data_IF_445784796424
#
_entry.id   IF_445784796424
#
_cell.length_a   1.000
_cell.length_b   1.000
_cell.length_c   1.000
_cell.angle_alpha   90.00
_cell.angle_beta   90.00
_cell.angle_gamma   90.00
#
_symmetry.space_group_name_H-M   'P 1'
#
loop_
_entity.id
_entity.type
_entity.pdbx_description
1 polymer ?
2 branched ?
3 branched ?
4 non-polymer ?
5 non-polymer ?
6 non-polymer ?
7 non-polymer ?
8 non-polymer ?
9 water ?
#
# COMPACT_ATOMS: atom_id res chain seq x y z
N UNK A 1 -7.92 -1.93 -24.98
CA UNK A 1 -8.38 -1.23 -26.23
C UNK A 1 -8.29 0.31 -26.05
N UNK A 2 -9.14 0.95 -25.23
CA UNK A 2 -8.92 2.39 -24.90
C UNK A 2 -8.37 2.58 -23.48
N UNK A 3 -7.71 3.71 -23.22
CA UNK A 3 -7.25 3.99 -21.87
C UNK A 3 -8.45 4.14 -20.96
N UNK A 4 -8.32 3.63 -19.74
CA UNK A 4 -9.37 3.77 -18.78
C UNK A 4 -9.47 5.20 -18.29
N UNK A 5 -10.70 5.68 -18.09
CA UNK A 5 -10.91 6.98 -17.44
C UNK A 5 -11.64 6.79 -16.13
N UNK A 6 -11.28 7.58 -15.14
CA UNK A 6 -11.92 7.54 -13.84
C UNK A 6 -13.25 8.29 -13.87
N UNK A 7 -14.27 7.65 -14.40
CA UNK A 7 -15.53 8.37 -14.67
C UNK A 7 -16.54 8.13 -13.56
N UNK A 8 -16.30 7.16 -12.65
CA UNK A 8 -17.29 6.81 -11.60
C UNK A 8 -16.88 7.37 -10.23
N UNK A 9 -17.86 7.51 -9.33
CA UNK A 9 -17.60 7.82 -7.90
C UNK A 9 -17.49 6.50 -7.12
N UNK A 10 -17.15 6.58 -5.82
CA UNK A 10 -17.05 5.37 -4.95
C UNK A 10 -18.44 4.89 -4.68
N UNK A 11 -18.62 3.57 -4.60
CA UNK A 11 -19.85 3.02 -4.08
C UNK A 11 -19.97 3.40 -2.58
N UNK A 12 -21.18 3.34 -2.06
CA UNK A 12 -21.40 3.62 -0.63
C UNK A 12 -20.85 2.46 0.16
N UNK A 13 -20.02 2.78 1.14
CA UNK A 13 -19.37 1.75 1.90
C UNK A 13 -20.15 1.56 3.19
N UNK A 14 -20.90 0.46 3.30
CA UNK A 14 -21.69 0.21 4.54
C UNK A 14 -21.11 -0.89 5.39
N UNK A 15 -20.19 -1.68 4.77
CA UNK A 15 -19.34 -2.69 5.45
C UNK A 15 -18.31 -3.22 4.44
N UNK A 16 -17.57 -4.25 4.84
CA UNK A 16 -16.49 -4.80 4.02
C UNK A 16 -16.71 -6.30 3.99
N UNK A 17 -16.60 -6.88 2.79
CA UNK A 17 -16.78 -8.31 2.60
C UNK A 17 -15.42 -8.87 2.21
N UNK A 18 -15.17 -10.14 2.55
CA UNK A 18 -13.90 -10.82 2.21
C UNK A 18 -13.78 -10.91 0.66
N UNK A 19 -12.59 -10.59 0.15
CA UNK A 19 -12.31 -10.58 -1.30
C UNK A 19 -11.28 -11.63 -1.62
N UNK A 20 -10.14 -11.62 -0.90
CA UNK A 20 -9.12 -12.68 -1.16
C UNK A 20 -8.27 -12.91 0.08
N UNK A 21 -7.61 -14.05 0.12
CA UNK A 21 -6.79 -14.42 1.29
C UNK A 21 -5.96 -15.58 0.78
N UNK A 22 -4.65 -15.50 0.93
CA UNK A 22 -3.86 -16.60 0.38
C UNK A 22 -3.32 -17.64 1.36
N UNK A 23 -3.38 -17.36 2.67
CA UNK A 23 -2.91 -18.33 3.66
C UNK A 23 -1.48 -18.78 3.32
N UNK A 24 -0.62 -17.84 2.85
CA UNK A 24 0.65 -18.26 2.28
C UNK A 24 1.56 -18.93 3.33
N UNK A 25 1.53 -18.43 4.57
CA UNK A 25 2.50 -18.94 5.60
C UNK A 25 2.06 -20.36 6.06
N UNK A 26 0.75 -20.56 6.26
CA UNK A 26 0.20 -21.91 6.54
C UNK A 26 0.61 -22.86 5.46
N UNK A 27 0.33 -22.50 4.22
CA UNK A 27 0.60 -23.46 3.10
C UNK A 27 2.09 -23.69 2.93
N UNK A 28 2.87 -22.60 3.00
CA UNK A 28 4.31 -22.62 2.81
C UNK A 28 5.13 -23.38 3.86
N UNK A 29 4.48 -23.73 4.97
CA UNK A 29 5.08 -24.67 5.95
C UNK A 29 5.52 -25.98 5.29
N UNK A 30 4.83 -26.39 4.22
CA UNK A 30 5.15 -27.67 3.58
C UNK A 30 4.88 -27.60 2.07
N UNK A 31 5.27 -26.50 1.41
CA UNK A 31 5.18 -26.42 -0.06
C UNK A 31 6.08 -25.25 -0.46
N UNK A 32 6.37 -25.09 -1.77
CA UNK A 32 7.45 -24.19 -2.23
C UNK A 32 6.98 -22.75 -2.39
N UNK A 33 6.68 -22.11 -1.26
CA UNK A 33 6.13 -20.78 -1.22
C UNK A 33 7.31 -19.82 -1.02
N UNK A 34 7.39 -18.78 -1.84
CA UNK A 34 8.43 -17.76 -1.73
C UNK A 34 8.20 -16.90 -0.49
N UNK A 35 9.30 -16.51 0.14
CA UNK A 35 9.26 -15.48 1.19
C UNK A 35 8.96 -14.15 0.48
N UNK A 36 8.04 -13.37 1.05
CA UNK A 36 7.74 -12.04 0.50
C UNK A 36 7.64 -11.02 1.63
N UNK A 37 7.45 -9.75 1.27
CA UNK A 37 6.82 -8.76 2.11
C UNK A 37 6.39 -7.63 1.14
N UNK A 38 5.79 -6.57 1.68
CA UNK A 38 5.29 -5.44 0.88
C UNK A 38 4.34 -5.93 -0.25
N UNK A 39 3.28 -6.65 0.12
CA UNK A 39 2.35 -7.16 -0.88
C UNK A 39 1.32 -6.08 -1.27
N UNK A 40 0.61 -6.35 -2.37
CA UNK A 40 -0.57 -5.52 -2.71
C UNK A 40 -1.43 -6.27 -3.73
N UNK A 41 -2.49 -5.61 -4.21
CA UNK A 41 -3.41 -6.20 -5.18
C UNK A 41 -3.54 -5.17 -6.33
N UNK A 42 -3.68 -5.65 -7.55
CA UNK A 42 -3.93 -4.74 -8.64
C UNK A 42 -4.70 -5.50 -9.72
N UNK A 43 -5.60 -4.79 -10.42
CA UNK A 43 -6.39 -5.43 -11.46
C UNK A 43 -6.02 -5.02 -12.85
N UNK A 44 -6.16 -5.99 -13.77
CA UNK A 44 -6.14 -5.76 -15.20
C UNK A 44 -7.61 -5.77 -15.63
N UNK A 45 -7.85 -5.46 -16.91
CA UNK A 45 -9.26 -5.48 -17.31
C UNK A 45 -9.92 -6.86 -17.26
N UNK A 46 -9.11 -7.93 -17.27
CA UNK A 46 -9.68 -9.26 -17.30
C UNK A 46 -9.28 -10.14 -16.11
N UNK A 47 -8.55 -9.60 -15.14
CA UNK A 47 -8.05 -10.44 -14.03
C UNK A 47 -7.58 -9.50 -12.92
N UNK A 48 -7.68 -9.93 -11.67
CA UNK A 48 -7.03 -9.23 -10.54
C UNK A 48 -6.02 -10.20 -9.92
N UNK A 49 -4.88 -9.66 -9.48
CA UNK A 49 -3.75 -10.52 -9.03
C UNK A 49 -3.19 -9.96 -7.74
N UNK A 50 -2.54 -10.86 -7.00
CA UNK A 50 -1.74 -10.46 -5.83
C UNK A 50 -0.31 -10.11 -6.33
N UNK A 51 0.31 -9.14 -5.67
CA UNK A 51 1.67 -8.67 -6.00
C UNK A 51 2.45 -8.67 -4.67
N UNK A 52 3.77 -8.79 -4.74
CA UNK A 52 4.64 -8.57 -3.58
C UNK A 52 6.08 -8.55 -4.00
N UNK A 53 6.94 -8.18 -3.07
CA UNK A 53 8.36 -8.28 -3.26
C UNK A 53 8.87 -9.64 -2.72
N UNK A 54 9.23 -10.51 -3.64
CA UNK A 54 9.91 -11.75 -3.26
C UNK A 54 11.20 -11.42 -2.55
N UNK A 55 11.67 -12.39 -1.74
CA UNK A 55 13.02 -12.34 -1.17
C UNK A 55 13.97 -13.38 -1.86
N UNK A 56 13.47 -14.07 -2.89
CA UNK A 56 14.32 -14.94 -3.69
C UNK A 56 14.77 -16.19 -2.91
N UNK A 57 13.84 -16.79 -2.15
CA UNK A 57 14.05 -18.06 -1.42
C UNK A 57 12.67 -18.47 -0.98
N UNK A 58 12.47 -19.77 -0.76
CA UNK A 58 11.24 -20.27 -0.13
C UNK A 58 11.33 -20.08 1.40
N UNK A 59 10.20 -20.23 2.08
CA UNK A 59 10.15 -20.00 3.54
C UNK A 59 10.89 -21.12 4.28
N UNK A 60 10.67 -22.37 3.87
CA UNK A 60 11.41 -23.53 4.46
C UNK A 60 12.87 -23.59 4.00
N UNK A 61 13.22 -22.85 2.94
CA UNK A 61 14.59 -22.84 2.46
C UNK A 61 15.54 -22.24 3.48
N UNK A 62 16.77 -22.76 3.51
CA UNK A 62 17.80 -22.25 4.41
C UNK A 62 18.15 -20.77 4.12
N UNK A 63 17.98 -20.32 2.85
CA UNK A 63 18.14 -18.88 2.52
C UNK A 63 17.09 -17.93 3.10
N UNK A 64 16.07 -18.45 3.79
CA UNK A 64 15.08 -17.56 4.44
C UNK A 64 15.71 -16.86 5.65
N UNK A 65 16.83 -17.42 6.12
CA UNK A 65 17.52 -16.78 7.23
C UNK A 65 18.08 -15.44 6.80
N UNK A 66 17.63 -14.36 7.44
CA UNK A 66 18.18 -13.01 7.11
C UNK A 66 17.14 -12.17 6.38
N UNK A 67 15.94 -12.73 6.14
CA UNK A 67 14.91 -12.04 5.33
C UNK A 67 14.15 -10.95 6.04
N UNK A 68 14.49 -10.64 7.30
CA UNK A 68 14.02 -9.39 7.90
C UNK A 68 14.53 -8.13 7.10
N UNK A 69 15.65 -8.25 6.40
CA UNK A 69 16.24 -7.11 5.68
C UNK A 69 15.38 -6.74 4.48
N UNK A 70 15.22 -5.45 4.28
CA UNK A 70 14.34 -4.92 3.24
C UNK A 70 14.93 -4.94 1.84
N UNK A 71 16.26 -4.86 1.71
CA UNK A 71 16.87 -4.56 0.40
C UNK A 71 18.02 -5.46 0.11
N UNK A 72 17.89 -6.26 -0.93
CA UNK A 72 18.96 -7.15 -1.38
C UNK A 72 18.80 -7.27 -2.90
N UNK A 73 19.84 -7.88 -3.50
CA UNK A 73 19.90 -8.19 -4.91
C UNK A 73 18.98 -9.35 -5.28
N UNK A 74 18.34 -9.97 -4.29
CA UNK A 74 17.57 -11.19 -4.51
C UNK A 74 16.08 -10.91 -4.53
N UNK A 75 15.68 -9.62 -4.46
CA UNK A 75 14.27 -9.28 -4.39
C UNK A 75 13.75 -8.98 -5.79
N UNK A 76 12.46 -9.19 -5.98
CA UNK A 76 11.79 -8.82 -7.25
C UNK A 76 10.32 -8.62 -7.01
N UNK A 77 9.67 -7.77 -7.83
CA UNK A 77 8.24 -7.67 -7.80
C UNK A 77 7.69 -8.92 -8.51
N UNK A 78 6.83 -9.66 -7.82
CA UNK A 78 6.16 -10.81 -8.42
C UNK A 78 4.66 -10.65 -8.39
N UNK A 79 3.96 -11.31 -9.32
CA UNK A 79 2.54 -11.37 -9.20
C UNK A 79 2.09 -12.79 -9.38
N UNK A 80 0.88 -13.05 -8.88
CA UNK A 80 0.35 -14.40 -8.91
C UNK A 80 -1.19 -14.40 -8.77
N UNK A 81 -1.85 -15.52 -9.13
CA UNK A 81 -3.32 -15.46 -9.19
C UNK A 81 -3.96 -15.20 -7.83
N UNK A 82 -5.05 -14.42 -7.88
CA UNK A 82 -5.76 -13.95 -6.70
C UNK A 82 -6.01 -15.11 -5.75
N UNK A 83 -5.56 -14.93 -4.52
CA UNK A 83 -5.77 -15.84 -3.38
C UNK A 83 -4.99 -17.17 -3.44
N UNK A 84 -4.26 -17.44 -4.55
CA UNK A 84 -3.24 -18.48 -4.46
C UNK A 84 -2.06 -17.92 -3.61
N UNK A 85 -1.15 -18.77 -3.12
CA UNK A 85 0.04 -18.23 -2.48
C UNK A 85 1.13 -17.96 -3.52
N UNK A 86 2.15 -17.11 -3.20
CA UNK A 86 3.21 -16.85 -4.13
C UNK A 86 4.21 -18.01 -4.17
N UNK A 87 4.06 -18.95 -5.12
CA UNK A 87 4.94 -20.09 -5.11
C UNK A 87 6.05 -19.91 -6.15
N UNK A 88 7.09 -20.74 -6.06
CA UNK A 88 8.16 -20.77 -7.04
C UNK A 88 7.59 -20.97 -8.47
N UNK A 89 6.55 -21.79 -8.57
CA UNK A 89 6.07 -22.29 -9.85
C UNK A 89 4.94 -21.44 -10.45
N UNK A 90 4.25 -20.60 -9.67
CA UNK A 90 3.10 -19.84 -10.27
C UNK A 90 3.36 -18.31 -10.20
N UNK A 91 4.52 -17.90 -9.72
CA UNK A 91 4.75 -16.46 -9.53
C UNK A 91 5.41 -15.89 -10.79
N UNK A 92 4.91 -14.74 -11.27
CA UNK A 92 5.44 -14.10 -12.52
C UNK A 92 6.21 -12.91 -12.09
N UNK A 93 7.49 -12.86 -12.48
CA UNK A 93 8.32 -11.70 -12.10
C UNK A 93 8.01 -10.53 -13.02
N UNK A 94 7.64 -9.40 -12.42
CA UNK A 94 7.38 -8.19 -13.16
C UNK A 94 8.65 -7.36 -13.44
N UNK A 95 9.57 -7.32 -12.48
CA UNK A 95 10.81 -6.57 -12.66
C UNK A 95 11.63 -6.83 -11.36
N UNK A 96 12.89 -6.44 -11.38
CA UNK A 96 13.84 -6.81 -10.30
C UNK A 96 14.05 -5.58 -9.41
N UNK A 97 14.00 -5.77 -8.07
CA UNK A 97 14.23 -4.64 -7.16
C UNK A 97 13.58 -4.81 -5.82
N UNK A 98 13.63 -3.76 -4.99
CA UNK A 98 13.24 -3.91 -3.58
C UNK A 98 12.27 -2.80 -3.16
N UNK A 99 11.67 -2.10 -4.16
CA UNK A 99 10.56 -1.16 -3.93
C UNK A 99 9.83 -1.08 -5.23
N UNK A 100 8.51 -1.04 -5.18
CA UNK A 100 7.74 -1.17 -6.47
C UNK A 100 6.41 -0.48 -6.45
N UNK A 101 5.86 -0.33 -7.67
CA UNK A 101 4.44 -0.04 -7.86
C UNK A 101 4.07 -0.62 -9.22
N UNK A 102 2.75 -0.73 -9.51
CA UNK A 102 2.29 -1.32 -10.78
C UNK A 102 0.85 -0.90 -10.97
N UNK A 103 0.45 -0.60 -12.22
CA UNK A 103 -0.95 -0.37 -12.51
C UNK A 103 -1.22 -0.58 -13.97
N UNK A 104 -2.46 -0.88 -14.28
CA UNK A 104 -2.90 -1.07 -15.68
C UNK A 104 -3.61 0.19 -16.12
N UNK A 105 -3.34 0.63 -17.36
CA UNK A 105 -3.96 1.86 -17.87
C UNK A 105 -5.21 1.65 -18.74
N UNK A 106 -5.69 0.39 -18.84
CA UNK A 106 -6.82 0.00 -19.71
C UNK A 106 -6.30 -0.66 -20.97
N UNK A 107 -5.09 -0.28 -21.40
CA UNK A 107 -4.43 -0.93 -22.57
C UNK A 107 -3.43 -1.98 -22.13
N UNK A 108 -2.47 -1.58 -21.28
CA UNK A 108 -1.49 -2.55 -20.79
C UNK A 108 -0.98 -2.06 -19.42
N UNK A 109 -0.07 -2.82 -18.82
CA UNK A 109 0.36 -2.55 -17.43
C UNK A 109 1.70 -1.84 -17.41
N UNK A 110 1.84 -0.90 -16.47
CA UNK A 110 3.13 -0.30 -16.14
C UNK A 110 3.57 -0.89 -14.79
N UNK A 111 4.84 -1.32 -14.71
CA UNK A 111 5.42 -1.80 -13.41
C UNK A 111 6.72 -1.08 -13.21
N UNK A 112 7.01 -0.72 -11.95
CA UNK A 112 8.20 0.07 -11.62
C UNK A 112 8.89 -0.66 -10.46
N UNK A 113 10.18 -0.96 -10.61
CA UNK A 113 11.01 -1.56 -9.56
C UNK A 113 12.24 -0.72 -9.39
N UNK A 114 12.62 -0.49 -8.14
CA UNK A 114 13.81 0.33 -7.85
C UNK A 114 14.85 -0.65 -7.29
N UNK A 115 16.12 -0.55 -7.71
CA UNK A 115 17.15 -1.44 -7.11
C UNK A 115 18.39 -0.64 -6.92
N UNK A 116 19.41 -1.24 -6.30
CA UNK A 116 20.67 -0.51 -6.14
C UNK A 116 21.14 -0.50 -4.69
N UNK A 117 22.41 -0.08 -4.47
CA UNK A 117 22.81 0.20 -3.07
C UNK A 117 22.09 1.47 -2.59
N UNK A 118 22.09 1.73 -1.28
CA UNK A 118 21.38 2.90 -0.74
C UNK A 118 21.72 4.24 -1.35
N UNK A 119 22.99 4.43 -1.70
CA UNK A 119 23.42 5.73 -2.21
C UNK A 119 23.40 5.80 -3.74
N UNK A 120 22.86 4.78 -4.41
CA UNK A 120 23.00 4.78 -5.87
C UNK A 120 21.86 3.98 -6.55
N UNK A 121 20.63 4.14 -6.04
CA UNK A 121 19.49 3.32 -6.52
C UNK A 121 18.92 3.94 -7.83
N UNK A 122 18.19 3.14 -8.60
CA UNK A 122 17.56 3.66 -9.82
C UNK A 122 16.24 2.90 -9.97
N UNK A 123 15.26 3.60 -10.52
CA UNK A 123 13.99 3.04 -10.92
C UNK A 123 14.05 2.63 -12.44
N UNK A 124 13.48 1.45 -12.76
CA UNK A 124 13.21 1.09 -14.16
C UNK A 124 11.72 0.98 -14.32
N UNK A 125 11.19 1.69 -15.33
CA UNK A 125 9.75 1.73 -15.61
C UNK A 125 9.51 0.83 -16.82
N UNK A 126 8.70 -0.21 -16.59
CA UNK A 126 8.38 -1.24 -17.55
C UNK A 126 6.98 -0.93 -18.02
N UNK A 127 6.74 -1.14 -19.32
CA UNK A 127 5.39 -0.89 -19.87
C UNK A 127 5.17 -1.99 -20.91
N UNK A 128 4.03 -2.67 -20.85
CA UNK A 128 3.79 -3.83 -21.76
C UNK A 128 4.92 -4.86 -21.63
N UNK A 129 5.38 -5.05 -20.38
CA UNK A 129 6.42 -6.00 -19.94
C UNK A 129 7.76 -5.82 -20.64
N UNK A 130 8.04 -4.57 -21.03
CA UNK A 130 9.39 -4.22 -21.53
C UNK A 130 9.89 -2.99 -20.80
N UNK A 131 11.21 -2.92 -20.54
CA UNK A 131 11.71 -1.67 -19.88
C UNK A 131 11.64 -0.51 -20.86
N UNK A 132 11.18 0.66 -20.39
CA UNK A 132 11.06 1.82 -21.26
C UNK A 132 11.89 3.03 -20.77
N UNK A 133 11.81 3.33 -19.48
CA UNK A 133 12.40 4.55 -18.92
C UNK A 133 13.17 4.17 -17.67
N UNK A 134 14.25 4.90 -17.41
CA UNK A 134 14.99 4.74 -16.15
C UNK A 134 15.18 6.08 -15.46
N UNK A 135 15.19 6.05 -14.11
CA UNK A 135 15.31 7.32 -13.31
C UNK A 135 16.37 7.07 -12.24
N UNK A 136 17.46 7.87 -12.25
CA UNK A 136 18.51 7.68 -11.26
C UNK A 136 18.13 8.38 -9.98
N UNK A 137 18.66 7.89 -8.88
CA UNK A 137 18.51 8.51 -7.58
C UNK A 137 18.81 10.02 -7.66
N UNK A 138 17.99 10.83 -7.00
CA UNK A 138 18.30 12.28 -6.96
C UNK A 138 18.82 12.76 -5.63
N UNK A 139 18.61 12.01 -4.56
CA UNK A 139 19.08 12.45 -3.25
C UNK A 139 20.06 11.44 -2.65
N UNK A 140 20.33 10.33 -3.36
CA UNK A 140 21.34 9.34 -2.88
C UNK A 140 21.06 8.69 -1.52
N UNK A 141 19.79 8.47 -1.25
CA UNK A 141 19.37 7.91 0.02
C UNK A 141 18.05 7.15 -0.14
N UNK A 142 18.18 5.92 -0.64
CA UNK A 142 17.10 4.93 -0.72
C UNK A 142 15.90 5.50 -1.51
N UNK A 143 16.12 5.73 -2.82
CA UNK A 143 15.01 6.05 -3.74
C UNK A 143 13.97 4.95 -3.53
N UNK A 144 12.69 5.32 -3.33
CA UNK A 144 11.65 4.35 -2.93
C UNK A 144 10.25 4.85 -3.37
N UNK A 145 9.29 3.95 -3.53
CA UNK A 145 8.03 4.35 -4.08
C UNK A 145 6.91 3.67 -3.29
N UNK A 146 5.75 3.44 -3.91
CA UNK A 146 4.49 3.26 -3.18
C UNK A 146 4.34 1.94 -2.40
N UNK A 147 4.81 0.83 -2.98
CA UNK A 147 4.52 -0.52 -2.45
C UNK A 147 3.03 -0.87 -2.50
N UNK A 148 2.25 -0.16 -3.34
CA UNK A 148 0.88 -0.63 -3.68
C UNK A 148 0.55 -0.03 -5.06
N UNK A 149 -0.62 -0.34 -5.62
CA UNK A 149 -0.85 0.01 -7.06
C UNK A 149 -0.89 1.52 -7.29
N UNK A 150 -0.40 1.94 -8.46
CA UNK A 150 -0.69 3.28 -8.95
C UNK A 150 -2.07 3.32 -9.64
N UNK A 151 -2.46 4.50 -10.10
CA UNK A 151 -3.78 4.69 -10.73
C UNK A 151 -3.61 5.48 -12.02
N UNK A 152 -4.33 5.11 -13.07
CA UNK A 152 -4.20 5.84 -14.34
C UNK A 152 -5.48 6.55 -14.74
N UNK A 153 -5.34 7.65 -15.51
CA UNK A 153 -6.54 8.27 -16.07
C UNK A 153 -6.15 8.76 -17.50
N UNK A 154 -6.88 8.28 -18.50
CA UNK A 154 -6.63 8.60 -19.93
C UNK A 154 -5.16 8.37 -20.28
N UNK A 155 -4.58 7.30 -19.74
CA UNK A 155 -3.17 6.96 -20.05
C UNK A 155 -2.16 7.59 -19.11
N UNK A 156 -2.59 8.54 -18.26
CA UNK A 156 -1.61 9.24 -17.36
C UNK A 156 -1.67 8.54 -15.99
N UNK A 157 -0.54 7.98 -15.57
CA UNK A 157 -0.46 7.20 -14.30
C UNK A 157 0.54 7.94 -13.41
N UNK A 158 0.04 8.76 -12.47
CA UNK A 158 0.96 9.38 -11.53
C UNK A 158 1.53 8.40 -10.55
N UNK A 159 2.75 8.70 -10.12
CA UNK A 159 3.46 7.78 -9.18
C UNK A 159 4.21 8.68 -8.18
N UNK A 160 4.17 8.33 -6.87
CA UNK A 160 4.86 9.15 -5.88
C UNK A 160 6.12 8.40 -5.51
N UNK A 161 7.26 9.11 -5.54
CA UNK A 161 8.55 8.60 -5.08
C UNK A 161 9.12 9.50 -3.98
N UNK A 162 10.00 8.93 -3.15
CA UNK A 162 10.73 9.70 -2.14
C UNK A 162 12.17 9.25 -2.21
N UNK A 163 13.10 10.22 -2.06
CA UNK A 163 14.51 9.90 -1.99
C UNK A 163 15.04 10.87 -0.92
N UNK A 164 15.82 10.35 0.03
CA UNK A 164 16.33 11.18 1.11
C UNK A 164 15.99 10.52 2.43
N UNK A 165 16.16 11.29 3.49
CA UNK A 165 16.05 10.81 4.86
C UNK A 165 14.69 10.25 5.20
N UNK A 166 14.66 9.17 5.99
CA UNK A 166 13.44 8.65 6.61
C UNK A 166 13.10 9.39 7.92
N UNK A 167 14.04 10.22 8.39
CA UNK A 167 13.92 10.81 9.75
C UNK A 167 14.17 12.34 9.77
N UNK A 168 13.81 13.03 8.69
CA UNK A 168 13.97 14.46 8.54
C UNK A 168 13.44 14.78 7.15
N UNK A 169 13.55 16.04 6.71
CA UNK A 169 13.06 16.41 5.34
C UNK A 169 13.67 15.52 4.23
N UNK A 170 12.87 15.14 3.22
CA UNK A 170 13.35 14.30 2.13
C UNK A 170 12.86 14.92 0.79
N UNK A 171 13.23 14.35 -0.35
CA UNK A 171 12.84 14.94 -1.61
C UNK A 171 11.82 13.99 -2.31
N UNK A 172 10.56 14.35 -2.23
CA UNK A 172 9.45 13.56 -2.78
C UNK A 172 9.09 14.23 -4.12
N UNK A 173 8.84 13.38 -5.11
CA UNK A 173 8.44 13.79 -6.45
C UNK A 173 7.23 13.01 -6.94
N UNK A 174 6.37 13.68 -7.72
CA UNK A 174 5.25 13.02 -8.35
C UNK A 174 5.60 12.99 -9.84
N UNK A 175 5.76 11.79 -10.38
CA UNK A 175 6.01 11.59 -11.79
C UNK A 175 4.74 11.26 -12.48
N UNK A 176 4.55 11.80 -13.67
CA UNK A 176 3.32 11.53 -14.42
C UNK A 176 3.77 10.74 -15.64
N UNK A 177 3.45 9.43 -15.66
CA UNK A 177 3.90 8.58 -16.76
C UNK A 177 2.79 8.37 -17.78
N UNK A 178 3.17 8.11 -19.03
CA UNK A 178 2.16 7.62 -20.03
C UNK A 178 2.95 6.74 -21.00
N UNK A 179 2.49 5.49 -21.17
CA UNK A 179 3.19 4.50 -21.96
C UNK A 179 4.61 4.28 -21.45
N UNK A 180 4.79 4.43 -20.13
CA UNK A 180 6.11 4.25 -19.51
C UNK A 180 7.03 5.43 -19.68
N UNK A 181 6.60 6.49 -20.34
CA UNK A 181 7.49 7.65 -20.55
C UNK A 181 7.11 8.77 -19.59
N UNK A 182 8.07 9.61 -19.25
CA UNK A 182 7.80 10.72 -18.31
C UNK A 182 7.18 11.87 -19.11
N UNK A 183 5.96 12.22 -18.76
CA UNK A 183 5.34 13.44 -19.30
C UNK A 183 5.84 14.67 -18.53
N UNK A 184 5.95 14.54 -17.20
CA UNK A 184 6.20 15.69 -16.30
C UNK A 184 6.57 15.06 -14.95
N UNK A 185 7.32 15.81 -14.15
CA UNK A 185 7.35 15.50 -12.73
C UNK A 185 7.32 16.82 -11.96
N UNK A 186 6.85 16.77 -10.72
CA UNK A 186 6.84 17.96 -9.84
C UNK A 186 7.40 17.57 -8.46
N UNK A 187 8.06 18.52 -7.77
CA UNK A 187 8.36 18.26 -6.33
C UNK A 187 7.05 18.33 -5.51
N UNK A 188 7.00 17.60 -4.39
CA UNK A 188 5.88 17.68 -3.46
C UNK A 188 5.60 19.13 -3.11
N UNK A 189 4.33 19.49 -3.09
CA UNK A 189 3.89 20.79 -2.59
C UNK A 189 2.83 20.57 -1.54
N UNK A 190 2.37 21.67 -0.94
CA UNK A 190 1.30 21.65 0.08
C UNK A 190 1.94 21.50 1.45
N UNK A 191 1.18 20.98 2.39
CA UNK A 191 1.57 21.09 3.82
C UNK A 191 2.03 19.77 4.44
N UNK A 192 1.98 18.65 3.66
CA UNK A 192 2.61 17.40 4.09
C UNK A 192 4.12 17.61 4.22
N UNK A 193 4.68 17.25 5.38
CA UNK A 193 6.08 17.54 5.66
C UNK A 193 7.04 16.38 5.34
N UNK A 194 6.48 15.17 5.22
CA UNK A 194 7.26 13.98 4.87
C UNK A 194 6.29 12.94 4.26
N UNK A 195 6.71 12.24 3.20
CA UNK A 195 5.86 11.28 2.42
C UNK A 195 6.63 10.01 2.13
N UNK A 196 6.00 8.88 2.43
CA UNK A 196 6.51 7.56 2.08
C UNK A 196 5.31 6.70 1.73
N UNK A 197 5.56 5.69 0.90
CA UNK A 197 4.57 4.59 0.68
C UNK A 197 3.12 5.03 0.51
N UNK A 198 2.87 5.89 -0.48
CA UNK A 198 1.51 6.31 -0.75
C UNK A 198 0.60 5.17 -1.23
N UNK A 199 -0.61 5.12 -0.68
CA UNK A 199 -1.68 4.20 -1.09
C UNK A 199 -2.72 5.01 -1.86
N UNK A 200 -2.98 4.64 -3.13
CA UNK A 200 -3.80 5.49 -4.00
C UNK A 200 -5.06 4.82 -4.55
N UNK A 201 -6.05 5.68 -4.86
CA UNK A 201 -7.28 5.25 -5.56
C UNK A 201 -7.75 6.46 -6.37
N UNK A 202 -8.61 6.17 -7.35
CA UNK A 202 -9.08 7.16 -8.34
C UNK A 202 -10.58 7.15 -8.38
N UNK A 203 -11.20 8.33 -8.48
CA UNK A 203 -12.67 8.38 -8.73
C UNK A 203 -12.92 9.75 -9.29
N UNK A 204 -13.87 9.84 -10.23
CA UNK A 204 -14.26 11.16 -10.82
C UNK A 204 -13.04 12.02 -11.19
N UNK A 205 -12.11 11.44 -11.96
CA UNK A 205 -10.94 12.13 -12.55
C UNK A 205 -10.00 12.82 -11.53
N UNK A 206 -9.98 12.29 -10.31
CA UNK A 206 -9.04 12.73 -9.28
C UNK A 206 -8.44 11.49 -8.64
N UNK A 207 -7.14 11.53 -8.33
CA UNK A 207 -6.49 10.42 -7.63
C UNK A 207 -6.15 10.90 -6.21
N UNK A 208 -6.55 10.12 -5.19
CA UNK A 208 -6.25 10.43 -3.75
C UNK A 208 -5.27 9.41 -3.26
N UNK A 209 -4.16 9.88 -2.67
CA UNK A 209 -3.13 9.02 -2.05
C UNK A 209 -3.03 9.30 -0.55
N UNK A 210 -3.04 8.25 0.27
CA UNK A 210 -2.88 8.36 1.75
C UNK A 210 -1.54 7.75 2.02
N UNK A 211 -0.66 8.52 2.67
CA UNK A 211 0.75 8.16 2.76
C UNK A 211 1.18 8.01 4.23
N UNK A 212 2.48 7.93 4.43
CA UNK A 212 3.09 7.70 5.75
C UNK A 212 4.10 8.84 5.93
N UNK A 213 3.89 9.66 6.97
CA UNK A 213 4.89 10.68 7.34
C UNK A 213 5.78 9.94 8.31
N UNK A 214 6.93 9.46 7.88
CA UNK A 214 7.75 8.70 8.81
C UNK A 214 8.42 9.61 9.87
N UNK A 215 8.53 10.88 9.57
CA UNK A 215 9.41 11.73 10.38
C UNK A 215 8.73 12.12 11.69
N UNK A 216 7.61 12.82 11.59
CA UNK A 216 6.97 13.38 12.77
C UNK A 216 5.50 13.01 12.99
N UNK A 217 4.78 12.63 11.94
CA UNK A 217 3.32 12.64 11.92
C UNK A 217 2.68 11.28 12.26
N UNK A 218 1.72 11.28 13.18
CA UNK A 218 0.93 10.07 13.46
C UNK A 218 -0.47 10.16 12.84
N UNK A 219 -0.79 11.35 12.34
CA UNK A 219 -1.90 11.50 11.33
C UNK A 219 -1.25 11.19 9.94
N UNK A 220 -2.04 10.88 8.91
CA UNK A 220 -1.44 10.47 7.63
C UNK A 220 -1.52 11.65 6.67
N UNK A 221 -0.40 11.93 5.95
CA UNK A 221 -0.50 12.88 4.86
C UNK A 221 -1.35 12.36 3.69
N UNK A 222 -1.97 13.29 2.99
CA UNK A 222 -2.83 12.98 1.87
C UNK A 222 -2.37 13.83 0.70
N UNK A 223 -2.04 13.17 -0.42
CA UNK A 223 -1.80 13.88 -1.68
C UNK A 223 -3.04 13.68 -2.62
N UNK A 224 -3.55 14.76 -3.20
CA UNK A 224 -4.64 14.67 -4.19
C UNK A 224 -4.13 15.15 -5.51
N UNK A 225 -4.29 14.32 -6.55
CA UNK A 225 -3.63 14.55 -7.84
C UNK A 225 -4.71 14.70 -8.91
N UNK A 226 -4.58 15.76 -9.69
CA UNK A 226 -5.41 15.93 -10.89
C UNK A 226 -4.55 15.40 -12.05
N UNK A 227 -4.92 14.21 -12.60
CA UNK A 227 -4.07 13.62 -13.64
C UNK A 227 -4.27 14.24 -15.02
N UNK A 228 -5.23 15.15 -15.16
CA UNK A 228 -5.41 15.92 -16.43
C UNK A 228 -4.51 17.14 -16.42
N UNK A 229 -4.67 18.00 -15.42
CA UNK A 229 -3.80 19.16 -15.21
C UNK A 229 -2.37 18.72 -14.86
N UNK A 230 -2.20 17.47 -14.41
CA UNK A 230 -0.91 16.99 -13.84
C UNK A 230 -0.38 17.90 -12.72
N UNK A 231 -1.28 18.16 -11.76
CA UNK A 231 -0.96 19.00 -10.57
C UNK A 231 -1.47 18.29 -9.33
N UNK A 232 -0.99 18.68 -8.15
CA UNK A 232 -1.44 18.04 -6.94
C UNK A 232 -1.47 19.04 -5.79
N UNK A 233 -2.03 18.58 -4.68
CA UNK A 233 -2.00 19.30 -3.42
C UNK A 233 -1.64 18.30 -2.35
N UNK A 234 -1.25 18.75 -1.16
CA UNK A 234 -1.08 17.83 -0.02
C UNK A 234 -1.52 18.49 1.25
N UNK A 235 -1.94 17.66 2.20
CA UNK A 235 -2.30 18.08 3.58
C UNK A 235 -2.22 16.84 4.43
N UNK A 236 -2.81 16.89 5.64
CA UNK A 236 -2.97 15.68 6.48
C UNK A 236 -4.44 15.39 6.62
N UNK A 237 -4.78 14.14 6.95
CA UNK A 237 -6.10 13.86 7.45
C UNK A 237 -6.29 14.68 8.79
N UNK A 238 -7.28 15.60 8.80
CA UNK A 238 -7.66 16.46 9.95
C UNK A 238 -8.09 15.68 11.19
N UNK A 239 -8.73 14.54 10.98
CA UNK A 239 -9.37 13.77 12.06
C UNK A 239 -8.44 13.45 13.25
N UNK A 240 -9.00 13.56 14.48
CA UNK A 240 -8.23 13.07 15.63
C UNK A 240 -8.13 11.54 15.67
N UNK A 241 -8.86 10.82 14.79
CA UNK A 241 -8.69 9.35 14.75
C UNK A 241 -7.34 9.09 14.07
N UNK A 242 -6.27 8.88 14.86
CA UNK A 242 -4.93 8.83 14.27
C UNK A 242 -4.64 7.44 13.67
N UNK A 243 -3.98 7.40 12.49
CA UNK A 243 -3.96 6.09 11.76
C UNK A 243 -2.61 5.56 11.36
N UNK A 244 -1.53 6.23 11.76
CA UNK A 244 -0.22 5.65 11.62
C UNK A 244 0.08 4.67 12.81
N UNK A 245 1.27 4.08 12.80
CA UNK A 245 1.69 3.16 13.88
C UNK A 245 3.19 3.12 13.87
N UNK A 246 3.83 3.22 15.04
CA UNK A 246 3.16 3.46 16.35
C UNK A 246 2.62 4.90 16.42
N UNK A 247 1.83 5.23 17.43
CA UNK A 247 1.21 6.52 17.42
C UNK A 247 0.80 6.83 18.88
N UNK A 248 0.53 8.10 19.19
CA UNK A 248 0.01 8.33 20.57
C UNK A 248 -1.46 7.97 20.66
N UNK A 249 -2.04 8.00 21.86
CA UNK A 249 -3.50 7.87 21.95
C UNK A 249 -4.24 8.95 21.20
N UNK A 250 -5.46 8.63 20.78
CA UNK A 250 -6.27 9.58 20.02
C UNK A 250 -6.63 10.79 20.87
N UNK A 251 -6.42 12.01 20.34
CA UNK A 251 -6.91 13.22 20.98
C UNK A 251 -8.36 13.50 20.59
N UNK A 252 -8.83 14.72 20.84
CA UNK A 252 -10.16 15.16 20.49
C UNK A 252 -10.08 16.08 19.30
N UNK A 253 -8.92 16.66 19.08
CA UNK A 253 -8.75 17.47 17.88
C UNK A 253 -7.46 17.07 17.15
N UNK A 254 -7.54 16.86 15.83
CA UNK A 254 -6.37 16.49 15.01
C UNK A 254 -5.71 17.75 14.44
N UNK A 255 -4.84 17.54 13.46
CA UNK A 255 -4.16 18.64 12.73
C UNK A 255 -4.35 18.45 11.22
N UNK A 256 -4.81 19.51 10.54
CA UNK A 256 -5.02 19.53 9.07
C UNK A 256 -3.75 19.77 8.25
N UNK A 257 -2.80 20.53 8.79
CA UNK A 257 -1.72 21.04 7.98
C UNK A 257 -0.36 20.88 8.60
N UNK A 258 -0.27 19.95 9.54
CA UNK A 258 0.98 19.72 10.28
C UNK A 258 0.95 18.31 10.76
N UNK A 259 2.12 17.71 11.07
CA UNK A 259 2.14 16.36 11.63
C UNK A 259 1.57 16.39 13.03
N UNK A 260 0.75 15.40 13.40
CA UNK A 260 0.31 15.26 14.79
C UNK A 260 1.46 14.59 15.57
N UNK A 261 2.00 15.28 16.60
CA UNK A 261 3.30 14.85 17.21
C UNK A 261 3.13 13.76 18.27
N UNK A 262 4.23 13.22 18.80
CA UNK A 262 4.12 12.16 19.81
C UNK A 262 5.02 11.02 19.51
N UNK A 263 5.23 10.74 18.21
CA UNK A 263 6.04 9.60 17.79
C UNK A 263 6.87 10.08 16.59
N UNK A 264 8.17 9.80 16.64
CA UNK A 264 9.11 10.27 15.61
C UNK A 264 9.75 9.08 14.92
N UNK A 265 10.10 9.24 13.65
CA UNK A 265 11.04 8.30 12.99
C UNK A 265 10.50 6.90 12.97
N UNK A 266 9.24 6.76 12.68
CA UNK A 266 8.68 5.44 12.50
C UNK A 266 7.30 5.56 11.85
N UNK A 267 6.69 4.41 11.48
CA UNK A 267 5.36 4.48 10.85
C UNK A 267 5.08 3.13 10.20
N UNK A 268 4.00 3.07 9.42
CA UNK A 268 3.63 1.88 8.66
C UNK A 268 2.83 2.35 7.43
N UNK A 269 3.01 1.66 6.28
CA UNK A 269 2.17 2.04 5.09
C UNK A 269 0.74 1.76 5.45
N UNK A 270 -0.15 2.70 5.11
CA UNK A 270 -1.56 2.53 5.41
C UNK A 270 -2.43 3.18 4.33
N UNK A 271 -3.74 3.33 4.57
CA UNK A 271 -4.56 3.90 3.48
C UNK A 271 -5.82 4.47 4.05
N UNK A 272 -6.61 5.19 3.22
CA UNK A 272 -7.96 5.53 3.61
C UNK A 272 -8.79 5.77 2.37
N UNK A 273 -10.12 5.87 2.51
CA UNK A 273 -10.99 6.34 1.40
C UNK A 273 -11.67 7.59 1.94
N UNK A 274 -11.49 8.70 1.24
CA UNK A 274 -11.89 10.02 1.79
C UNK A 274 -12.97 10.53 0.85
N UNK A 275 -14.22 10.45 1.28
CA UNK A 275 -15.32 10.74 0.33
C UNK A 275 -16.50 11.30 1.13
N UNK A 276 -16.28 12.45 1.81
CA UNK A 276 -17.34 13.08 2.63
C UNK A 276 -17.84 12.16 3.70
N UNK A 277 -19.15 11.96 3.79
CA UNK A 277 -19.69 11.07 4.84
C UNK A 277 -19.24 9.61 4.60
N UNK A 278 -19.00 9.28 3.33
CA UNK A 278 -18.58 7.91 2.97
C UNK A 278 -17.05 7.73 3.17
N UNK A 279 -16.53 8.10 4.35
CA UNK A 279 -15.10 8.11 4.56
C UNK A 279 -14.79 6.98 5.56
N UNK A 280 -13.86 6.12 5.19
CA UNK A 280 -13.39 5.03 6.06
C UNK A 280 -11.89 5.06 6.16
N UNK A 281 -11.36 4.87 7.39
CA UNK A 281 -9.94 4.87 7.67
C UNK A 281 -9.52 3.46 8.15
N UNK A 282 -8.39 2.98 7.64
CA UNK A 282 -7.76 1.79 8.24
C UNK A 282 -6.71 2.16 9.30
N UNK A 283 -6.59 1.31 10.32
CA UNK A 283 -5.47 1.44 11.25
C UNK A 283 -5.23 0.10 11.98
N UNK A 284 -4.01 -0.04 12.52
CA UNK A 284 -3.73 -1.10 13.48
C UNK A 284 -4.56 -0.81 14.73
N UNK A 285 -4.94 -1.87 15.45
CA UNK A 285 -5.62 -1.67 16.71
C UNK A 285 -4.63 -1.13 17.77
N UNK A 286 -3.47 -1.76 17.88
CA UNK A 286 -2.44 -1.38 18.84
C UNK A 286 -1.86 -0.02 18.48
N UNK A 287 -1.62 0.84 19.48
CA UNK A 287 -0.92 2.10 19.22
C UNK A 287 0.56 1.85 19.22
N UNK A 288 0.99 0.69 19.68
CA UNK A 288 2.43 0.48 19.91
C UNK A 288 3.09 -0.41 18.84
N UNK A 289 2.35 -1.37 18.32
CA UNK A 289 2.94 -2.35 17.40
C UNK A 289 1.98 -2.67 16.26
N UNK A 290 2.49 -3.42 15.27
CA UNK A 290 1.70 -3.79 14.08
C UNK A 290 0.85 -5.01 14.42
N UNK A 291 -0.12 -4.79 15.30
CA UNK A 291 -1.05 -5.85 15.66
C UNK A 291 -2.48 -5.34 15.52
N UNK A 292 -3.32 -6.27 15.07
CA UNK A 292 -4.70 -5.94 14.80
C UNK A 292 -4.90 -5.03 13.58
N UNK A 293 -6.14 -4.97 13.14
CA UNK A 293 -6.47 -4.04 12.07
C UNK A 293 -7.93 -3.81 12.10
N UNK A 294 -8.30 -2.56 11.98
CA UNK A 294 -9.70 -2.22 11.92
C UNK A 294 -9.99 -1.14 10.88
N UNK A 295 -11.24 -1.13 10.42
CA UNK A 295 -11.77 -0.06 9.57
C UNK A 295 -12.71 0.78 10.41
N UNK A 296 -12.57 2.09 10.32
CA UNK A 296 -13.50 3.01 11.04
C UNK A 296 -14.11 3.99 10.04
N UNK A 297 -15.44 4.14 10.14
CA UNK A 297 -16.17 5.13 9.34
C UNK A 297 -16.08 6.44 10.10
N UNK A 298 -15.42 7.42 9.48
CA UNK A 298 -15.11 8.69 10.15
C UNK A 298 -15.59 9.75 9.17
N UNK A 299 -16.88 10.13 9.25
CA UNK A 299 -17.37 11.09 8.24
C UNK A 299 -16.54 12.36 8.16
N UNK A 300 -16.18 12.74 6.94
CA UNK A 300 -15.37 13.93 6.71
C UNK A 300 -14.04 13.97 7.41
N UNK A 301 -13.43 12.81 7.68
CA UNK A 301 -12.07 12.74 8.28
C UNK A 301 -11.05 13.69 7.65
N UNK A 302 -11.08 13.83 6.33
CA UNK A 302 -10.07 14.64 5.66
C UNK A 302 -10.12 16.11 6.13
N UNK A 303 -11.34 16.63 6.32
CA UNK A 303 -11.52 18.09 6.46
C UNK A 303 -12.00 18.50 7.86
N UNK A 304 -12.42 17.55 8.70
CA UNK A 304 -13.08 17.90 10.00
C UNK A 304 -12.14 17.47 11.10
N UNK A 305 -11.53 18.45 11.76
CA UNK A 305 -10.52 18.17 12.78
C UNK A 305 -11.06 17.66 14.13
N UNK A 306 -12.37 17.51 14.21
CA UNK A 306 -12.96 16.84 15.40
C UNK A 306 -13.73 15.56 15.08
N UNK A 307 -13.64 15.06 13.82
CA UNK A 307 -14.44 13.89 13.39
C UNK A 307 -14.05 12.64 14.13
N UNK A 308 -15.08 11.93 14.59
CA UNK A 308 -14.91 10.66 15.31
C UNK A 308 -15.70 9.51 14.62
N UNK A 309 -15.47 8.26 15.01
CA UNK A 309 -16.10 7.15 14.25
C UNK A 309 -17.59 7.07 14.44
N UNK A 310 -18.32 6.76 13.37
CA UNK A 310 -19.76 6.49 13.48
C UNK A 310 -20.10 5.02 13.25
N UNK A 311 -19.13 4.23 12.84
CA UNK A 311 -19.34 2.81 12.55
C UNK A 311 -17.97 2.20 12.41
N UNK A 312 -17.89 0.87 12.51
CA UNK A 312 -16.58 0.26 12.29
C UNK A 312 -16.59 -1.21 11.93
N UNK A 313 -15.42 -1.77 11.61
CA UNK A 313 -15.36 -3.20 11.41
C UNK A 313 -13.98 -3.67 11.76
N UNK A 314 -13.89 -4.68 12.63
CA UNK A 314 -12.58 -5.30 12.95
C UNK A 314 -12.20 -6.25 11.79
N UNK A 315 -10.96 -6.15 11.34
CA UNK A 315 -10.46 -7.00 10.23
C UNK A 315 -9.54 -8.08 10.80
N UNK A 316 -8.68 -7.67 11.73
CA UNK A 316 -7.71 -8.60 12.33
C UNK A 316 -7.72 -8.29 13.82
N UNK A 317 -7.81 -9.35 14.65
CA UNK A 317 -7.84 -9.12 16.13
C UNK A 317 -6.54 -8.52 16.61
N UNK A 318 -6.60 -7.77 17.72
CA UNK A 318 -5.33 -7.25 18.31
C UNK A 318 -4.38 -8.33 18.80
N UNK A 319 -4.85 -9.57 18.90
CA UNK A 319 -3.94 -10.65 19.28
C UNK A 319 -3.32 -11.31 18.05
N UNK A 320 -3.46 -10.68 16.87
CA UNK A 320 -2.87 -11.20 15.63
C UNK A 320 -2.04 -10.12 14.94
N UNK A 321 -1.01 -10.54 14.23
CA UNK A 321 -0.08 -9.60 13.58
C UNK A 321 -0.65 -9.05 12.27
N UNK A 322 -0.43 -7.76 12.08
CA UNK A 322 -0.81 -7.10 10.82
C UNK A 322 0.47 -6.58 10.15
N UNK A 323 0.45 -5.38 9.56
CA UNK A 323 1.59 -4.97 8.71
C UNK A 323 1.16 -3.85 7.78
N UNK A 324 1.82 -3.72 6.63
CA UNK A 324 1.45 -2.70 5.63
C UNK A 324 -0.02 -2.91 5.20
N UNK A 325 -0.70 -1.84 4.80
CA UNK A 325 -2.02 -2.01 4.14
C UNK A 325 -2.17 -0.97 3.05
N UNK A 326 -3.03 -1.23 2.07
CA UNK A 326 -3.08 -0.30 0.96
C UNK A 326 -4.37 -0.50 0.17
N UNK A 327 -4.59 0.42 -0.75
CA UNK A 327 -5.86 0.47 -1.45
C UNK A 327 -5.66 -0.02 -2.92
N UNK A 328 -6.73 -0.56 -3.50
CA UNK A 328 -6.81 -0.85 -4.97
C UNK A 328 -8.32 -0.90 -5.26
N UNK A 329 -8.71 -0.77 -6.55
CA UNK A 329 -10.10 -1.07 -6.94
C UNK A 329 -10.07 -1.79 -8.27
N UNK A 330 -11.14 -2.53 -8.56
CA UNK A 330 -11.27 -3.09 -9.87
C UNK A 330 -11.95 -2.00 -10.77
N UNK A 331 -11.14 -1.21 -11.44
CA UNK A 331 -11.65 -0.15 -12.35
C UNK A 331 -12.43 -0.70 -13.57
N UNK A 332 -12.44 -2.01 -13.78
CA UNK A 332 -13.08 -2.55 -14.99
C UNK A 332 -14.31 -3.38 -14.63
N UNK A 333 -14.79 -3.27 -13.38
CA UNK A 333 -16.00 -3.98 -12.92
C UNK A 333 -17.27 -3.40 -13.62
N UNK A 334 -18.35 -4.14 -13.59
CA UNK A 334 -19.66 -3.65 -14.11
C UNK A 334 -20.30 -2.67 -13.10
N UNK A 335 -21.23 -1.80 -13.54
CA UNK A 335 -22.03 -1.07 -12.58
C UNK A 335 -21.68 0.39 -12.59
N UNK A 336 -22.25 1.14 -11.66
CA UNK A 336 -22.26 2.59 -11.78
C UNK A 336 -21.22 3.25 -10.89
N UNK A 337 -20.52 2.46 -10.06
CA UNK A 337 -19.65 3.06 -9.05
C UNK A 337 -18.41 2.17 -8.86
N UNK A 338 -17.29 2.75 -8.40
CA UNK A 338 -16.12 1.94 -8.09
C UNK A 338 -16.18 1.42 -6.63
N UNK A 339 -16.00 0.12 -6.46
CA UNK A 339 -16.07 -0.53 -5.16
C UNK A 339 -14.68 -0.45 -4.49
N UNK A 340 -14.62 0.33 -3.42
CA UNK A 340 -13.39 0.43 -2.64
C UNK A 340 -12.88 -0.96 -2.18
N UNK A 341 -11.59 -1.20 -2.33
CA UNK A 341 -10.96 -2.42 -1.73
C UNK A 341 -9.69 -2.07 -1.00
N UNK A 342 -9.21 -3.02 -0.18
CA UNK A 342 -7.92 -2.85 0.48
C UNK A 342 -7.33 -4.21 0.77
N UNK A 343 -6.04 -4.25 1.03
CA UNK A 343 -5.42 -5.46 1.56
C UNK A 343 -4.77 -5.12 2.91
N UNK A 344 -4.49 -6.15 3.71
CA UNK A 344 -3.60 -5.98 4.88
C UNK A 344 -2.54 -7.09 4.75
N UNK A 345 -1.29 -6.69 4.92
CA UNK A 345 -0.15 -7.61 4.98
C UNK A 345 -0.12 -8.18 6.42
N UNK A 346 -0.10 -9.51 6.55
CA UNK A 346 -0.05 -10.18 7.88
C UNK A 346 1.37 -10.70 8.07
N UNK A 347 2.20 -9.90 8.74
CA UNK A 347 3.65 -10.22 8.85
C UNK A 347 3.87 -11.28 9.91
N UNK A 348 4.67 -12.30 9.51
CA UNK A 348 5.01 -13.36 10.45
C UNK A 348 6.50 -13.43 10.52
N UNK A 349 7.00 -13.90 11.66
CA UNK A 349 8.45 -14.09 11.82
C UNK A 349 9.03 -12.82 12.40
N UNK A 350 10.28 -12.54 12.04
CA UNK A 350 11.03 -11.44 12.73
C UNK A 350 10.45 -10.06 12.37
N UNK A 351 10.51 -9.06 13.29
CA UNK A 351 11.20 -9.17 14.61
C UNK A 351 10.31 -9.67 15.73
N UNK A 352 9.00 -9.72 15.53
CA UNK A 352 8.12 -10.01 16.68
C UNK A 352 8.14 -11.48 17.09
N UNK A 353 8.47 -12.38 16.16
CA UNK A 353 8.46 -13.83 16.40
C UNK A 353 9.81 -14.33 16.05
N UNK A 354 10.75 -14.16 17.01
CA UNK A 354 12.13 -14.35 16.67
C UNK A 354 12.68 -15.74 16.92
N UNK A 355 11.80 -16.69 17.25
CA UNK A 355 12.23 -18.09 17.27
C UNK A 355 12.47 -18.65 15.86
N UNK A 356 11.90 -18.00 14.82
CA UNK A 356 12.31 -18.28 13.39
C UNK A 356 13.30 -17.24 12.93
N UNK A 357 14.11 -17.59 11.92
CA UNK A 357 15.10 -16.68 11.42
C UNK A 357 14.64 -15.88 10.19
N UNK A 358 13.41 -16.12 9.78
CA UNK A 358 12.83 -15.44 8.61
C UNK A 358 11.79 -14.40 8.96
N UNK A 359 11.43 -13.59 7.93
CA UNK A 359 10.30 -12.70 8.01
C UNK A 359 9.54 -12.92 6.70
N UNK A 360 8.24 -13.10 6.80
CA UNK A 360 7.43 -13.22 5.57
C UNK A 360 6.04 -12.66 5.90
N UNK A 361 5.02 -12.92 5.05
CA UNK A 361 3.70 -12.45 5.33
C UNK A 361 2.69 -13.31 4.57
N UNK A 362 1.43 -13.18 4.93
CA UNK A 362 0.37 -13.58 4.02
C UNK A 362 -0.50 -12.35 3.74
N UNK A 363 -1.54 -12.54 2.93
CA UNK A 363 -2.37 -11.40 2.52
C UNK A 363 -3.81 -11.72 2.87
N UNK A 364 -4.52 -10.70 3.36
CA UNK A 364 -5.97 -10.72 3.41
C UNK A 364 -6.46 -9.45 2.71
N UNK A 365 -7.58 -9.54 2.01
CA UNK A 365 -8.12 -8.37 1.24
C UNK A 365 -9.62 -8.39 1.26
N UNK A 366 -10.21 -7.19 1.35
CA UNK A 366 -11.67 -7.00 1.43
C UNK A 366 -12.10 -5.92 0.46
N UNK A 367 -13.38 -5.92 0.07
CA UNK A 367 -13.94 -4.83 -0.71
C UNK A 367 -15.21 -4.40 0.00
N UNK A 368 -15.74 -3.22 -0.38
CA UNK A 368 -16.88 -2.66 0.37
C UNK A 368 -18.15 -3.32 -0.11
N UNK A 369 -19.13 -3.39 0.81
CA UNK A 369 -20.50 -3.79 0.47
C UNK A 369 -21.46 -2.62 0.77
N UNK A 370 -22.54 -2.47 -0.03
CA UNK A 370 -23.69 -1.58 0.35
C UNK A 370 -24.61 -2.23 1.38
N UNK A 371 -24.41 -3.53 1.66
CA UNK A 371 -25.09 -4.13 2.84
C UNK A 371 -24.33 -3.80 4.15
N UNK A 372 -24.97 -4.05 5.30
CA UNK A 372 -24.29 -4.00 6.62
C UNK A 372 -24.02 -5.44 7.03
N UNK A 373 -22.90 -5.98 6.55
CA UNK A 373 -22.56 -7.38 6.75
C UNK A 373 -21.96 -7.64 8.12
N UNK A 374 -22.21 -8.84 8.63
CA UNK A 374 -21.56 -9.38 9.83
C UNK A 374 -20.04 -9.44 9.62
N UNK A 375 -19.30 -9.22 10.69
CA UNK A 375 -17.84 -9.28 10.59
C UNK A 375 -17.24 -10.57 11.16
N UNK A 376 -16.15 -11.04 10.52
CA UNK A 376 -15.26 -12.02 11.13
C UNK A 376 -13.89 -11.36 11.28
N UNK A 377 -12.95 -12.04 11.94
CA UNK A 377 -11.58 -11.60 11.91
C UNK A 377 -10.79 -12.56 11.06
N UNK A 378 -9.72 -12.03 10.48
CA UNK A 378 -8.99 -12.78 9.43
C UNK A 378 -7.49 -12.86 9.72
N UNK A 379 -7.09 -13.77 10.64
CA UNK A 379 -5.66 -13.86 10.97
C UNK A 379 -4.84 -14.59 9.90
N UNK A 380 -3.52 -14.51 10.00
CA UNK A 380 -2.65 -15.24 9.05
C UNK A 380 -2.95 -16.74 9.16
N UNK A 381 -3.08 -17.22 10.39
CA UNK A 381 -3.44 -18.60 10.66
C UNK A 381 -2.30 -19.59 10.83
N UNK A 382 -1.04 -19.19 10.62
CA UNK A 382 0.03 -20.18 10.72
C UNK A 382 0.48 -20.33 12.20
N UNK A 383 0.97 -21.51 12.59
CA UNK A 383 1.52 -21.78 13.95
C UNK A 383 3.02 -21.73 13.87
N UNK A 384 3.65 -20.71 14.45
CA UNK A 384 5.11 -20.54 14.40
C UNK A 384 5.86 -21.75 14.92
N UNK A 385 5.31 -22.41 15.95
CA UNK A 385 5.94 -23.61 16.56
C UNK A 385 6.17 -24.70 15.52
N UNK A 386 5.31 -24.74 14.47
CA UNK A 386 5.51 -25.77 13.42
C UNK A 386 6.79 -25.58 12.61
N UNK A 387 7.30 -24.35 12.60
CA UNK A 387 8.50 -24.02 11.83
C UNK A 387 9.79 -24.21 12.63
N UNK A 388 9.66 -24.66 13.87
CA UNK A 388 10.83 -24.80 14.73
C UNK A 388 11.39 -26.20 14.60
X LIG B 1 27.30 5.53 -8.29
X LIG B 1 28.78 5.44 -7.79
X LIG B 1 29.76 6.02 -8.80
X LIG B 1 29.53 5.34 -10.14
X LIG B 1 28.05 5.55 -10.56
X LIG B 1 27.72 4.95 -11.94
X LIG B 1 29.24 5.74 -5.43
X LIG B 1 29.18 6.83 -4.37
X LIG B 1 28.84 6.23 -6.60
X LIG B 1 31.09 5.73 -8.35
X LIG B 1 30.41 6.02 -11.07
X LIG B 1 27.29 4.83 -9.56
X LIG B 1 28.13 3.58 -11.92
X LIG B 1 29.62 4.58 -5.21
X LIG B 2 31.15 5.08 -11.84
X LIG B 2 31.54 5.69 -13.21
X LIG B 2 32.31 4.58 -13.93
X LIG B 2 33.54 4.12 -13.12
X LIG B 2 33.05 3.70 -11.72
X LIG B 2 34.17 3.30 -10.74
X LIG B 2 29.96 7.25 -14.14
X LIG B 2 28.75 7.53 -15.03
X LIG B 2 30.38 6.00 -14.01
X LIG B 2 32.62 4.97 -15.26
X LIG B 2 34.10 2.95 -13.77
X LIG B 2 32.34 4.79 -11.12
X LIG B 2 34.96 4.48 -10.54
X LIG B 2 30.53 8.15 -13.54
X LIG B 3 35.48 3.16 -14.13
X LIG B 3 36.11 1.78 -14.32
X LIG B 3 37.53 1.91 -14.85
X LIG B 3 37.59 2.90 -15.98
X LIG B 3 37.01 4.26 -15.60
X LIG B 3 37.08 5.17 -16.81
X LIG B 3 35.34 1.13 -15.34
X LIG B 3 37.95 0.61 -15.30
X LIG B 3 38.91 3.12 -16.42
X LIG B 3 35.62 4.02 -15.27
X LIG B 3 36.76 6.50 -16.42
X LIG B 4 39.29 0.33 -14.90
X LIG B 4 39.72 -0.93 -15.65
X LIG B 4 38.94 -2.15 -15.12
X LIG B 4 39.10 -2.32 -13.60
X LIG B 4 38.72 -1.02 -12.89
X LIG B 4 39.16 -1.10 -11.44
X LIG B 4 41.11 -0.97 -15.27
X LIG B 4 39.26 -3.37 -15.82
X LIG B 4 38.30 -3.39 -13.10
X LIG B 4 39.44 0.12 -13.50
X LIG B 4 38.42 -0.02 -10.90
X LIG B 5 41.90 -2.00 -15.85
X LIG B 5 43.31 -1.92 -15.19
X LIG B 5 44.05 -0.72 -15.79
X LIG B 5 44.04 -0.77 -17.32
X LIG B 5 42.60 -0.88 -17.85
X LIG B 5 42.60 -0.85 -19.38
X LIG B 5 44.01 -3.09 -15.61
X LIG B 5 45.40 -0.77 -15.24
X LIG B 5 44.51 0.51 -17.79
X LIG B 5 41.96 -2.04 -17.25
X LIG B 5 43.48 -1.87 -19.94
X LIG B 6 44.17 -4.08 -14.56
X LIG B 6 45.21 -5.05 -15.13
X LIG B 6 44.57 -5.85 -16.30
X LIG B 6 43.24 -6.53 -15.86
X LIG B 6 42.28 -5.47 -15.26
X LIG B 6 40.96 -6.02 -14.70
X LIG B 6 45.57 -5.98 -14.09
X LIG B 6 45.46 -6.88 -16.75
X LIG B 6 42.65 -7.30 -16.93
X LIG B 6 42.93 -4.74 -14.19
X LIG B 6 41.26 -6.84 -13.55
X LIG B 7 37.96 7.20 -15.99
X LIG B 7 37.54 8.52 -15.37
X LIG B 7 37.01 9.48 -16.44
X LIG B 7 38.00 9.65 -17.57
X LIG B 7 38.30 8.27 -18.13
X LIG B 7 39.24 8.30 -19.34
X LIG B 7 38.71 9.08 -14.79
X LIG B 7 36.70 10.75 -15.87
X LIG B 7 37.34 10.40 -18.56
X LIG B 7 38.85 7.51 -17.08
X LIG B 7 40.50 8.88 -18.91
X LIG B 8 35.31 11.15 -15.91
X LIG B 8 35.22 12.63 -15.48
X LIG B 8 35.56 12.75 -13.99
X LIG B 8 34.73 11.84 -13.05
X LIG B 8 34.74 10.41 -13.60
X LIG B 8 33.81 9.42 -12.85
X LIG B 8 33.90 13.14 -15.76
X LIG B 8 35.54 14.11 -13.61
X LIG B 8 35.37 11.80 -11.77
X LIG B 8 34.43 10.43 -15.02
X LIG B 8 34.38 8.08 -12.73
X LIG B 9 41.40 9.22 -20.00
X LIG B 9 42.78 9.51 -19.34
X LIG B 9 42.65 10.82 -18.54
X LIG B 9 42.10 12.00 -19.36
X LIG B 9 40.82 11.60 -20.08
X LIG B 9 40.32 12.74 -20.95
X LIG B 9 43.88 9.53 -20.29
X LIG B 9 43.86 11.21 -17.88
X LIG B 9 41.76 13.05 -18.44
X LIG B 9 40.97 10.35 -20.80
X LIG B 9 39.57 12.16 -22.02
X LIG C 1 -11.16 8.12 -22.10
X LIG C 1 -11.72 7.17 -23.16
X LIG C 1 -10.97 7.40 -24.47
X LIG C 1 -10.97 8.88 -24.86
X LIG C 1 -10.36 9.67 -23.67
X LIG C 1 -10.12 11.17 -23.90
X LIG C 1 -12.72 4.96 -22.73
X LIG C 1 -12.63 3.53 -22.24
X LIG C 1 -11.64 5.78 -22.73
X LIG C 1 -11.65 6.64 -25.42
X LIG C 1 -10.04 9.05 -25.96
X LIG C 1 -11.20 9.48 -22.54
X LIG C 1 -11.39 11.70 -24.28
X LIG C 1 -13.81 5.36 -23.13
X LIG C 2 -10.62 9.13 -27.27
X LIG C 2 -9.60 9.72 -28.26
X LIG C 2 -10.21 9.79 -29.68
X LIG C 2 -10.57 8.36 -30.09
X LIG C 2 -11.57 7.80 -29.04
X LIG C 2 -12.16 6.42 -29.32
X LIG C 2 -9.12 12.06 -27.34
X LIG C 2 -8.01 12.79 -26.67
X LIG C 2 -8.80 10.81 -27.65
X LIG C 2 -9.24 10.31 -30.58
X LIG C 2 -10.97 8.20 -31.47
X LIG C 2 -10.96 7.81 -27.73
X LIG C 2 -11.15 5.41 -29.24
X LIG C 2 -10.18 12.59 -27.60
X LIG D 1 1.44 -3.66 21.71
X LIG D 1 0.35 -4.07 22.14
X LIG D 1 -0.70 -3.43 21.98
X LIG D 1 0.34 -5.39 22.91
X LIG D 1 0.52 -5.09 24.20
X LIG D 1 -0.97 -6.21 22.76
X LIG D 1 -1.13 -7.00 23.90
X LIG D 1 -1.09 -7.06 21.46
X LIG D 1 -2.07 -8.09 21.62
X LIG D 1 1.47 -6.17 22.47
X LIG D 1 1.42 -6.80 21.16
X LIG D 1 2.80 -7.43 20.98
X LIG D 1 3.92 -6.37 20.84
X LIG D 1 5.19 -6.67 21.62
X LIG D 1 5.60 -8.03 21.37
X LIG D 1 3.02 -8.37 22.05
X LIG D 1 0.22 -7.77 21.08
X LIG D 1 0.02 -8.32 19.73
X LIG D 1 0.01 -9.63 19.43
X LIG D 1 0.19 -10.55 20.24
X LIG D 1 -0.22 -9.98 18.00
X LIG E 1 20.95 -17.74 10.68
X LIG E 1 21.39 -18.95 11.48
X LIG E 1 22.18 -18.44 12.69
X LIG E 1 23.23 -17.41 12.32
X LIG E 1 22.43 -16.26 11.69
X LIG E 1 23.13 -14.93 11.38
X LIG E 1 19.95 -20.92 11.43
X LIG E 1 18.72 -21.65 11.86
X LIG E 1 20.20 -19.70 11.89
X LIG E 1 22.72 -19.54 13.40
X LIG E 1 23.72 -16.92 13.56
X LIG E 1 21.94 -16.77 10.48
X LIG E 1 24.44 -15.13 10.88
X LIG E 1 20.72 -21.45 10.67
X LIG F 1 4.70 8.30 11.56
X LIG G 1 8.50 -0.44 7.91
X LIG G 1 8.70 -1.34 7.08
X LIG G 1 8.25 -2.50 7.21
X LIG G 1 9.39 -1.01 5.99
X LIG G 1 9.68 -2.00 4.91
X LIG G 1 10.70 -2.77 5.43
X LIG G 1 10.17 -1.37 3.61
X LIG G 1 9.86 0.35 5.92
X LIG G 1 10.24 0.86 4.63
X LIG G 1 11.01 2.15 4.85
X LIG G 1 10.11 3.24 5.40
X LIG G 1 10.91 4.41 5.97
X LIG G 1 11.65 4.98 4.87
X LIG G 1 12.05 1.90 5.80
X LIG G 1 11.06 -0.19 3.89
X LIG G 1 11.32 0.35 2.54
X LIG G 1 12.54 0.27 2.01
X LIG G 1 13.47 -0.24 2.64
X LIG G 1 12.71 0.82 0.62
X LIG G 1 10.92 -2.36 2.89
X LIG H 1 8.44 -0.24 7.66
X LIG H 1 8.29 -1.11 6.78
X LIG H 1 7.98 -2.30 7.05
X LIG H 1 8.48 -0.62 5.34
X LIG H 1 9.05 -1.76 4.50
X LIG H 1 10.02 -2.29 5.29
X LIG H 1 9.55 0.33 5.47
X LIG H 1 10.17 0.89 4.28
X LIG H 1 11.22 1.92 4.73
X LIG H 1 10.62 2.97 5.67
X LIG H 1 11.63 4.06 6.06
X LIG H 1 11.74 4.91 4.90
X LIG H 1 12.34 1.27 5.38
X LIG H 1 10.81 -0.26 3.48
X LIG H 1 9.71 -1.28 3.18
X LIG H 1 10.24 -2.42 2.55
X LIG H 1 11.26 0.21 2.16
X LIG H 1 12.54 0.36 1.75
X LIG H 1 13.53 0.14 2.45
X LIG H 1 12.70 0.85 0.34
#
# INVERSE_FOLDING_TARGET
RDFNNLTKGLCTINSWHIYGKDNAVRIGEDSDVLVTREPYVSCDPDECRFYALSQGTTIRGKHSNGTIHDRSQYRALISWPLSSPPTVYNSRVECIGWSSTSCHDGKTRMSICISGPNNNASAVIWYNRRPVTEINTWARNILRTQESECVCHNGVCPVVFTDGSATGPAETRIYYFKEGKILKWEPLAGTAKHIEECSCYGERAEITCTCRDNWQGSNRPVIRIDPVAMTHTSQYICSPVLTDNPRPNDPTVGKCNDPYPGNNNNGVKGFSYLDGVNTWLGRTISIASRSGYEMLKVPNALTDDKSKPTQGQTIVLNTDWSGYSGSFMDYWAEGECYRACFYVELIRGRPKEDKVWWTSNSIVSMCSSTEFLGQWDWPDGAKIEYFL
NAG C1 C2 C3 C4 C5 C6 C7 C8 N2 O3 O4 O5 O6 O7
NAG C1 C2 C3 C4 C5 C6 C7 C8 N2 O3 O4 O5 O6 O7
BMA C1 C2 C3 C4 C5 C6 O2 O3 O4 O5 O6
MAN C1 C2 C3 C4 C5 C6 O2 O3 O4 O5 O6
MAN C1 C2 C3 C4 C5 C6 O2 O3 O4 O5 O6
MAN C1 C2 C3 C4 C5 C6 O2 O3 O4 O5 O6
MAN C1 C2 C3 C4 C5 C6 O2 O3 O4 O5 O6
MAN C1 C2 C3 C4 C5 C6 O2 O3 O4 O5 O6
MAN C1 C2 C3 C4 C5 C6 O2 O3 O4 O5 O6
NAG C1 C2 C3 C4 C5 C6 C7 C8 N2 O3 O4 O5 O6 O7
NAG C1 C2 C3 C4 C5 C6 C7 C8 N2 O3 O4 O5 O6 O7
9SP O1B C1 O1A C2 FAJ C3 FAI C4 O4 O6 C6 C7 C8 C9 O9 O7 C5 N5 C10 O10 C11
NAG C1 C2 C3 C4 C5 C6 C7 C8 N2 O3 O4 O5 O6 O7
CA CA
9SD O1B C1 O1A C2 C3 F1 C4 O6 C6 C7 C8 C9 O9 O7 C5 N5 C10 O10 C11 O4
9S7 O1B C1 O1A C2 C3 F1 O6 C6 C7 C8 C9 O9 O7 C5 C4 O4 N5 C10 O10 C11
#
